data_IF_222480776450
#
_entry.id   IF_222480776450
#
_cell.length_a   1.000
_cell.length_b   1.000
_cell.length_c   1.000
_cell.angle_alpha   90.00
_cell.angle_beta   90.00
_cell.angle_gamma   90.00
#
_symmetry.space_group_name_H-M   'P 1'
#
loop_
_entity.id
_entity.type
_entity.pdbx_description
1 polymer ?
#
# COMPACT_ATOMS: atom_id res chain seq x y z
N UNK A 1 -12.59 7.74 -14.53
CA UNK A 1 -11.25 6.96 -13.86
C UNK A 1 -11.03 5.94 -15.07
N UNK A 2 -9.55 6.29 -15.22
CA UNK A 2 -8.52 5.21 -16.03
C UNK A 2 -8.44 4.15 -15.16
N UNK A 3 -8.49 2.85 -15.35
CA UNK A 3 -7.38 1.96 -15.15
C UNK A 3 -6.34 0.74 -15.74
N UNK A 4 -5.61 0.50 -15.34
CA UNK A 4 -4.80 -0.53 -16.07
C UNK A 4 -4.70 -1.76 -15.12
N UNK A 5 -4.58 -3.21 -15.82
CA UNK A 5 -4.75 -4.15 -14.65
C UNK A 5 -3.40 -4.86 -15.84
N UNK A 6 -2.25 -5.27 -14.74
CA UNK A 6 -1.26 -6.19 -15.65
C UNK A 6 -1.21 -7.19 -14.39
N UNK A 7 -0.63 -8.25 -14.65
CA UNK A 7 -0.50 -9.77 -14.28
C UNK A 7 1.40 -10.30 -14.35
N UNK A 8 2.39 -9.65 -13.74
CA UNK A 8 3.70 -9.44 -13.76
C UNK A 8 3.96 -10.02 -12.40
N UNK A 9 5.48 -10.62 -12.08
CA UNK A 9 6.06 -10.80 -11.22
C UNK A 9 7.27 -9.92 -11.02
N UNK A 10 7.35 -9.59 -9.90
CA UNK A 10 7.78 -8.30 -8.95
C UNK A 10 9.05 -8.84 -7.51
N UNK A 11 10.22 -8.37 -7.88
CA UNK A 11 10.89 -8.35 -6.79
C UNK A 11 10.80 -8.16 -5.36
N UNK A 12 10.96 -8.59 -4.39
CA UNK A 12 10.87 -8.47 -3.28
C UNK A 12 11.34 -6.74 -2.71
N UNK A 13 10.42 -6.30 -1.77
CA UNK A 13 10.65 -5.08 -1.61
C UNK A 13 10.39 -4.89 -0.46
N UNK A 14 11.46 -3.62 -0.04
CA UNK A 14 11.98 -3.32 1.55
C UNK A 14 11.22 -2.38 1.95
N UNK A 15 10.73 -2.76 3.50
CA UNK A 15 10.18 -1.28 3.85
C UNK A 15 10.13 -0.95 5.78
N UNK A 16 10.03 -0.29 5.73
CA UNK A 16 9.95 0.34 7.25
C UNK A 16 8.78 1.24 7.83
N UNK A 17 8.12 1.19 8.66
CA UNK A 17 6.49 1.69 9.25
C UNK A 17 6.46 0.53 10.25
N UNK A 18 5.00 0.93 10.83
CA UNK A 18 4.51 0.89 12.14
C UNK A 18 2.77 0.24 11.39
N UNK A 19 2.31 -0.43 12.71
CA UNK A 19 0.86 -1.46 12.51
C UNK A 19 -0.05 0.00 13.23
N UNK A 20 -1.20 0.27 12.01
CA UNK A 20 -2.35 0.22 12.94
C UNK A 20 -3.73 -0.11 12.90
N UNK A 21 -4.68 0.29 13.02
CA UNK A 21 -5.94 -0.63 13.50
C UNK A 21 -7.28 0.73 12.52
N UNK A 22 -8.21 0.35 12.08
CA UNK A 22 -9.13 1.39 11.39
C UNK A 22 -8.77 2.32 10.17
N UNK A 23 -9.27 2.87 8.94
CA UNK A 23 -9.16 3.29 8.39
C UNK A 23 -9.07 4.84 8.55
N UNK A 24 -9.62 5.28 9.46
CA UNK A 24 -9.44 6.87 10.14
C UNK A 24 -8.24 7.13 11.00
N UNK A 25 -7.21 6.16 11.31
CA UNK A 25 -6.20 6.02 11.52
C UNK A 25 -5.40 5.98 10.50
N UNK A 26 -5.35 5.46 9.28
CA UNK A 26 -4.16 5.02 8.40
C UNK A 26 -3.37 7.10 7.52
N UNK A 27 -4.30 7.55 7.84
CA UNK A 27 -3.49 8.82 7.17
C UNK A 27 -2.75 9.47 8.48
N UNK A 28 -2.84 9.55 9.67
CA UNK A 28 -1.69 9.72 10.88
C UNK A 28 -0.49 8.96 10.92
N UNK A 29 -0.83 7.17 10.61
CA UNK A 29 0.25 6.63 10.68
C UNK A 29 0.78 6.62 9.51
N UNK A 30 0.59 7.15 8.78
CA UNK A 30 1.79 7.35 7.41
C UNK A 30 2.39 8.97 7.48
N UNK A 31 1.82 10.12 8.16
CA UNK A 31 2.74 11.13 8.57
C UNK A 31 3.57 11.25 9.78
N UNK A 32 2.96 9.98 10.97
CA UNK A 32 3.82 9.42 11.59
C UNK A 32 5.54 8.99 10.69
N UNK A 33 4.97 8.13 10.19
CA UNK A 33 6.16 6.98 9.21
C UNK A 33 6.75 8.26 8.60
N UNK A 34 6.53 9.16 7.61
CA UNK A 34 6.80 10.11 6.88
C UNK A 34 7.88 10.82 7.71
N UNK A 35 7.28 11.60 8.99
CA UNK A 35 8.24 12.39 10.17
C UNK A 35 9.93 11.29 10.56
N UNK A 36 9.04 10.51 10.82
CA UNK A 36 10.52 9.71 11.56
C UNK A 36 11.39 9.31 10.41
N UNK A 37 11.09 9.22 9.28
CA UNK A 37 11.88 9.16 8.20
C UNK A 37 12.88 10.51 8.01
N UNK A 38 11.83 11.40 8.01
CA UNK A 38 12.25 12.50 7.88
C UNK A 38 13.69 12.72 8.50
N UNK A 39 13.73 12.33 9.70
CA UNK A 39 14.64 12.47 10.89
C UNK A 39 15.65 11.92 10.66
N UNK A 40 15.51 10.25 9.80
CA UNK A 40 16.38 9.47 9.42
C UNK A 40 17.27 9.80 8.45
N UNK A 41 16.48 10.74 7.63
CA UNK A 41 17.92 11.18 6.22
C UNK A 41 17.29 9.97 5.12
N UNK A 42 16.26 9.79 5.32
CA UNK A 42 15.51 8.31 4.32
C UNK A 42 15.03 9.05 3.51
N UNK A 43 14.45 10.53 3.04
CA UNK A 43 13.72 11.29 2.34
C UNK A 43 14.70 12.02 1.33
N UNK A 44 15.79 11.55 1.10
CA UNK A 44 16.61 12.29 0.47
C UNK A 44 17.03 12.10 -1.26
N UNK A 45 15.57 11.14 -1.52
CA UNK A 45 15.44 11.20 -3.00
C UNK A 45 14.29 11.45 -2.82
N UNK A 46 14.17 12.33 -4.00
CA UNK A 46 12.83 13.06 -4.26
C UNK A 46 11.70 12.07 -4.71
N UNK A 47 12.37 10.86 -5.13
CA UNK A 47 10.75 10.03 -5.92
C UNK A 47 10.64 9.02 -4.99
N UNK A 48 11.08 9.23 -3.33
CA UNK A 48 10.61 8.63 -2.01
C UNK A 48 9.16 8.11 -2.39
N UNK A 49 8.36 6.40 -1.99
CA UNK A 49 7.56 5.81 -2.04
C UNK A 49 6.89 5.65 -1.07
N UNK A 50 5.54 5.45 -0.22
CA UNK A 50 4.81 5.19 0.71
C UNK A 50 4.07 3.97 -0.09
N UNK A 51 3.45 3.28 1.06
CA UNK A 51 2.89 1.88 0.98
C UNK A 51 1.87 1.62 1.88
N UNK A 52 0.90 1.44 1.99
CA UNK A 52 -0.39 0.92 3.03
C UNK A 52 -0.21 -0.83 2.81
N UNK A 53 -0.12 -1.74 3.47
CA UNK A 53 -0.43 -3.52 3.38
C UNK A 53 -1.67 -3.54 4.61
N UNK A 54 -2.60 -4.21 3.71
CA UNK A 54 -4.14 -4.73 4.57
C UNK A 54 -3.89 -5.67 4.84
N UNK A 55 -3.78 -6.09 6.05
CA UNK A 55 -4.25 -8.03 6.64
C UNK A 55 -5.57 -8.42 6.60
N UNK A 56 -6.65 -6.95 6.61
CA UNK A 56 -7.82 -7.90 7.24
C UNK A 56 -8.90 -7.09 5.80
N UNK A 57 -9.65 -8.11 5.26
CA UNK A 57 -10.72 -7.76 4.40
C UNK A 57 -11.55 -7.03 4.31
N UNK A 58 -12.07 -6.16 3.45
CA UNK A 58 -12.86 -4.85 3.68
C UNK A 58 -14.23 -5.86 3.90
N UNK A 59 -14.37 -6.37 3.42
CA UNK A 59 -15.79 -7.60 3.25
C UNK A 59 -16.47 -7.98 4.25
N UNK A 60 -15.46 -8.73 5.04
CA UNK A 60 -15.70 -9.23 6.22
C UNK A 60 -15.34 -8.38 7.81
N UNK A 61 -14.56 -7.12 7.23
CA UNK A 61 -14.29 -6.78 8.77
C UNK A 61 -14.45 -5.10 8.52
N UNK A 62 -15.22 -4.63 9.64
CA UNK A 62 -15.89 -3.34 9.92
C UNK A 62 -14.44 -2.20 9.64
N UNK A 63 -14.46 -1.01 8.64
CA UNK A 63 -13.30 -0.12 8.42
C UNK A 63 -12.95 0.43 9.70
N UNK A 64 -13.51 0.61 11.38
CA UNK A 64 -12.76 1.09 12.05
C UNK A 64 -11.99 -0.45 12.49
N UNK A 65 -11.83 -1.39 12.52
CA UNK A 65 -11.32 -2.73 13.12
C UNK A 65 -10.36 -3.27 11.75
N UNK A 66 -10.14 -2.64 10.74
CA UNK A 66 -9.01 -3.28 9.63
C UNK A 66 -7.71 -2.64 10.17
N UNK A 67 -7.04 -4.45 10.06
CA UNK A 67 -5.23 -3.50 10.46
C UNK A 67 -4.62 -3.60 9.33
N UNK A 68 -3.81 -2.46 9.42
CA UNK A 68 -3.34 -2.28 8.53
C UNK A 68 -1.58 -2.01 8.82
N UNK A 69 -0.48 -1.57 7.65
CA UNK A 69 0.26 -1.01 7.96
C UNK A 69 1.34 -0.07 7.20
N UNK A 70 1.09 1.54 7.67
CA UNK A 70 1.76 2.00 7.02
C UNK A 70 3.38 2.05 6.72
N UNK A 71 3.84 2.49 5.81
CA UNK A 71 5.23 2.46 5.43
C UNK A 71 5.98 3.20 4.45
N UNK A 72 7.44 3.19 4.38
CA UNK A 72 7.95 3.65 2.88
C UNK A 72 8.80 2.69 2.65
N UNK A 73 8.96 2.73 1.75
CA UNK A 73 9.51 1.76 0.80
C UNK A 73 11.29 2.08 0.72
N UNK A 74 12.08 1.51 1.24
CA UNK A 74 13.15 1.25 1.28
C UNK A 74 14.40 0.26 0.48
N UNK A 75 15.24 1.01 0.41
CA UNK A 75 16.18 0.35 -0.36
C UNK A 75 16.97 -1.19 0.11
N UNK A 76 17.45 -0.98 1.15
CA UNK A 76 17.91 -2.19 2.29
C UNK A 76 16.67 -2.45 3.27
N UNK A 77 17.09 -3.44 4.17
CA UNK A 77 16.24 -3.70 5.42
C UNK A 77 17.15 -2.64 6.70
N UNK A 78 16.25 -2.22 7.66
CA UNK A 78 16.47 -1.17 8.58
C UNK A 78 16.49 -1.90 9.83
N UNK A 79 17.43 -1.95 10.63
CA UNK A 79 16.78 -1.93 12.10
C UNK A 79 15.61 -1.15 12.73
N UNK A 80 15.14 -2.15 13.46
CA UNK A 80 13.99 -2.02 14.03
C UNK A 80 14.23 -0.34 15.21
N UNK A 81 13.56 0.70 15.41
CA UNK A 81 13.52 1.81 15.83
C UNK A 81 12.29 2.31 16.52
N UNK A 82 12.41 1.96 18.25
CA UNK A 82 10.86 1.99 18.75
C UNK A 82 9.77 1.27 18.07
N UNK A 83 8.51 2.10 17.65
CA UNK A 83 7.55 1.60 16.77
C UNK A 83 7.90 1.24 15.48
N UNK A 84 8.89 1.37 15.05
CA UNK A 84 9.22 1.59 13.65
C UNK A 84 10.15 0.21 13.15
N UNK A 85 9.20 -0.50 12.51
CA UNK A 85 10.13 -2.04 12.03
C UNK A 85 10.13 -2.66 10.56
N UNK A 86 11.09 -3.02 10.03
CA UNK A 86 10.71 -3.71 8.78
C UNK A 86 10.29 -4.78 8.58
N UNK A 87 9.19 -4.64 7.37
CA UNK A 87 8.80 -5.43 6.68
C UNK A 87 9.05 -5.86 5.56
N UNK A 88 9.20 -7.16 4.82
CA UNK A 88 9.89 -7.19 3.60
C UNK A 88 8.51 -7.84 2.45
N UNK A 89 8.35 -7.12 1.70
CA UNK A 89 7.04 -7.86 0.86
C UNK A 89 7.70 -8.75 0.01
N UNK A 90 7.47 -10.11 0.37
CA UNK A 90 7.79 -11.22 -1.04
C UNK A 90 8.10 -11.34 -2.41
N UNK A 91 8.79 -11.36 -3.03
CA UNK A 91 8.68 -11.74 -4.44
C UNK A 91 7.52 -12.46 -5.14
N UNK A 92 7.39 -12.34 -6.37
CA UNK A 92 6.33 -13.15 -7.03
C UNK A 92 5.34 -12.79 -7.43
N UNK A 93 4.65 -13.10 -8.59
CA UNK A 93 3.45 -12.51 -9.29
C UNK A 93 2.21 -12.34 -8.84
N UNK A 94 2.06 -11.23 -8.94
CA UNK A 94 1.10 -10.42 -8.55
C UNK A 94 0.09 -9.68 -9.53
N UNK A 95 -0.91 -9.20 -9.14
CA UNK A 95 -2.11 -8.32 -10.27
C UNK A 95 -1.62 -7.32 -9.58
N UNK A 96 -1.44 -6.08 -10.55
CA UNK A 96 -0.98 -4.51 -9.92
C UNK A 96 -2.54 -3.96 -11.12
N UNK A 97 -3.09 -3.04 -9.84
CA UNK A 97 -4.16 -1.95 -11.23
C UNK A 97 -3.79 -0.85 -10.85
N UNK A 98 -3.32 0.06 -11.52
CA UNK A 98 -2.87 1.35 -11.95
C UNK A 98 -4.00 2.47 -11.91
N UNK A 99 -3.95 3.02 -11.10
CA UNK A 99 -5.44 4.17 -11.01
C UNK A 99 -4.38 5.56 -10.00
N UNK A 100 -5.70 6.53 -11.27
CA UNK A 100 -5.63 8.03 -10.82
C UNK A 100 -6.98 8.02 -9.91
N UNK A 101 -6.89 8.03 -8.80
CA UNK A 101 -8.26 8.22 -8.15
C UNK A 101 -8.32 9.50 -7.00
N UNK A 102 -9.58 9.95 -7.26
CA UNK A 102 -9.78 10.79 -6.06
C UNK A 102 -9.59 10.09 -4.33
N UNK A 103 -9.09 10.41 -3.71
CA UNK A 103 -8.92 10.35 -2.16
C UNK A 103 -9.91 9.01 -1.58
N UNK A 104 -10.96 9.70 -1.83
CA UNK A 104 -12.07 8.94 -1.63
C UNK A 104 -12.71 7.36 -1.72
N UNK A 105 -12.47 7.08 -2.88
CA UNK A 105 -13.29 5.96 -2.70
C UNK A 105 -12.36 4.68 -3.36
N UNK A 106 -11.14 4.48 -2.90
CA UNK A 106 -10.27 3.45 -2.28
C UNK A 106 -11.05 2.39 -2.40
N UNK A 107 -12.16 2.04 -1.18
CA UNK A 107 -12.49 0.57 -0.55
C UNK A 107 -13.07 0.67 -2.26
N UNK A 108 -14.38 0.86 -2.98
CA UNK A 108 -14.43 0.68 -4.44
C UNK A 108 -13.68 0.19 -5.12
N UNK A 109 -12.47 1.13 -5.59
CA UNK A 109 -11.70 0.30 -5.93
C UNK A 109 -11.03 -1.10 -5.98
N UNK A 110 -10.63 -1.41 -4.37
CA UNK A 110 -10.44 -2.59 -3.97
C UNK A 110 -11.23 -3.55 -4.21
N UNK A 111 -12.47 -3.27 -3.80
CA UNK A 111 -13.66 -4.19 -4.19
C UNK A 111 -13.51 -4.87 -5.75
N UNK A 112 -13.49 -3.61 -6.53
CA UNK A 112 -13.54 -4.25 -8.18
C UNK A 112 -12.87 -5.15 -8.46
N UNK A 113 -10.93 -4.85 -7.59
CA UNK A 113 -10.10 -5.43 -8.22
C UNK A 113 -10.71 -6.86 -7.57
N UNK A 114 -10.77 -7.00 -6.13
CA UNK A 114 -11.37 -8.56 -6.23
C UNK A 114 -11.60 -9.55 -6.55
N UNK A 115 -12.82 -8.79 -7.15
CA UNK A 115 -13.96 -9.29 -8.08
C UNK A 115 -13.74 -9.78 -9.37
N UNK A 116 -12.43 -8.64 -9.86
CA UNK A 116 -12.03 -8.92 -11.14
C UNK A 116 -10.55 -10.71 -10.74
N UNK A 117 -10.24 -10.73 -9.38
CA UNK A 117 -9.27 -11.95 -9.39
C UNK A 117 -10.21 -13.12 -9.65
N UNK A 118 -11.51 -12.85 -8.22
CA UNK A 118 -12.30 -14.22 -8.62
C UNK A 118 -12.36 -14.32 -9.94
N UNK A 119 -13.12 -13.53 -10.73
CA UNK A 119 -13.53 -14.00 -11.97
C UNK A 119 -12.29 -14.34 -13.37
N UNK A 120 -11.01 -14.46 -12.92
CA UNK A 120 -10.23 -14.78 -13.69
C UNK A 120 -9.67 -15.70 -13.48
N UNK A 121 -9.88 -16.47 -12.03
CA UNK A 121 -9.17 -18.13 -11.88
C UNK A 121 -7.78 -17.72 -11.00
N UNK A 122 -7.46 -16.93 -10.65
CA UNK A 122 -6.22 -16.25 -9.98
C UNK A 122 -6.73 -16.71 -8.44
N UNK A 123 -5.49 -17.51 -7.93
CA UNK A 123 -5.24 -18.06 -6.30
C UNK A 123 -4.93 -16.92 -5.76
N UNK A 124 -5.26 -16.38 -4.71
CA UNK A 124 -4.53 -15.30 -4.48
C UNK A 124 -3.27 -15.91 -3.23
N UNK A 125 -2.07 -15.46 -2.85
CA UNK A 125 -1.59 -16.14 -1.79
C UNK A 125 -1.82 -15.38 -0.31
N UNK A 126 -1.28 -16.36 0.23
CA UNK A 126 -1.77 -15.95 1.89
C UNK A 126 -1.11 -14.48 2.67
N UNK A 127 -0.82 -13.63 1.51
CA UNK A 127 -0.23 -12.49 2.32
C UNK A 127 -0.79 -11.48 1.74
N UNK A 128 -0.65 -10.22 2.72
CA UNK A 128 -1.57 -8.78 2.22
C UNK A 128 -1.46 -8.65 0.92
N UNK A 129 -2.41 -8.21 0.72
CA UNK A 129 -2.49 -7.22 -0.47
C UNK A 129 -1.64 -6.01 -0.15
N UNK A 130 -1.38 -5.04 -0.77
CA UNK A 130 -0.64 -3.63 -0.64
C UNK A 130 -0.95 -2.90 -1.29
N UNK A 131 -1.15 -1.07 -1.22
CA UNK A 131 -0.78 -0.06 -2.30
C UNK A 131 0.01 0.67 -2.18
N UNK A 132 0.90 1.48 -3.69
CA UNK A 132 2.15 2.01 -3.26
C UNK A 132 1.87 3.15 -3.74
N UNK A 133 1.59 4.29 -3.21
CA UNK A 133 1.77 5.60 -3.19
C UNK A 133 2.35 6.34 -4.43
N UNK A 134 2.14 7.36 -5.67
CA UNK A 134 3.79 7.59 -6.52
C UNK A 134 2.83 8.83 -6.33
N UNK A 135 2.75 9.81 -5.86
CA UNK A 135 2.03 10.98 -5.54
C UNK A 135 1.57 11.89 -4.27
N UNK A 136 1.88 13.03 -4.12
CA UNK A 136 1.12 13.55 -2.80
C UNK A 136 0.16 14.23 -3.67
N UNK A 137 -0.93 13.68 -3.11
CA UNK A 137 -2.31 13.86 -3.90
C UNK A 137 -2.93 15.54 -3.32
N UNK A 138 -1.83 16.43 -2.42
CA UNK A 138 -1.78 17.19 -2.06
C UNK A 138 -1.55 18.60 -3.11
N UNK A 139 -0.69 18.13 -3.73
CA UNK A 139 -0.41 18.64 -5.11
C UNK A 139 -0.53 18.43 -6.14
N UNK A 140 -1.30 16.90 -6.32
CA UNK A 140 -2.28 16.84 -7.82
C UNK A 140 -3.19 18.09 -8.17
N UNK A 141 -2.97 18.50 -9.35
CA UNK A 141 -4.11 19.66 -10.16
C UNK A 141 -5.47 19.54 -9.74
N UNK A 142 -5.96 17.95 -9.69
CA UNK A 142 -7.54 17.35 -9.54
C UNK A 142 -7.48 17.14 -7.86
N UNK A 143 -6.07 16.78 -7.13
CA UNK A 143 -6.60 16.28 -6.09
C UNK A 143 -6.40 14.51 -6.41
N UNK A 144 -5.98 14.37 -6.88
CA UNK A 144 -5.98 12.60 -6.88
C UNK A 144 -4.63 11.82 -6.67
N UNK A 145 -4.98 10.64 -6.31
CA UNK A 145 -3.81 10.05 -5.97
C UNK A 145 -3.44 9.14 -7.16
N UNK A 146 -2.41 8.85 -7.08
CA UNK A 146 -1.88 8.31 -8.26
C UNK A 146 -1.18 6.96 -7.50
N UNK A 147 -1.80 5.65 -7.15
CA UNK A 147 -1.50 4.41 -6.74
C UNK A 147 -1.54 3.53 -7.90
N UNK A 148 -1.03 2.52 -7.61
CA UNK A 148 -1.22 0.68 -7.69
C UNK A 148 -0.97 -0.14 -6.87
N UNK A 149 -2.34 -0.62 -6.98
CA UNK A 149 -2.81 -1.52 -5.85
C UNK A 149 -2.98 -3.17 -6.31
N UNK A 150 -2.08 -3.68 -5.57
CA UNK A 150 -1.48 -5.40 -5.24
C UNK A 150 -1.97 -6.74 -5.16
N UNK A 151 -2.50 -7.38 -5.78
CA UNK A 151 -2.50 -8.68 -5.05
C UNK A 151 -1.69 -9.83 -5.30
N UNK A 152 -1.09 -10.32 -4.60
CA UNK A 152 -0.21 -11.47 -4.20
C UNK A 152 -1.18 -12.60 -5.23
N UNK A 153 -0.41 -13.10 -6.25
CA UNK A 153 -1.22 -14.47 -6.89
C UNK A 153 0.08 -15.51 -6.28
N UNK A 154 -0.63 -16.63 -6.87
CA UNK A 154 0.18 -18.02 -6.39
C UNK A 154 0.57 -18.33 -8.69
#
# INVERSE_FOLDING_TARGET
MQSHIEVTSIDEIHTVGTSCIGIQNLSSTLENVLEWSRTKGLLCQPDFKMATLYYDSFKITAPDKIRMRGCLLVSEPLKSDGEMSTVTINKGQHIIAHHEIPIDPFERVWTALFMYVNNTGYKMRNEPPFEIYHNNFNTHPEKKCLVDLYIPVE
#
